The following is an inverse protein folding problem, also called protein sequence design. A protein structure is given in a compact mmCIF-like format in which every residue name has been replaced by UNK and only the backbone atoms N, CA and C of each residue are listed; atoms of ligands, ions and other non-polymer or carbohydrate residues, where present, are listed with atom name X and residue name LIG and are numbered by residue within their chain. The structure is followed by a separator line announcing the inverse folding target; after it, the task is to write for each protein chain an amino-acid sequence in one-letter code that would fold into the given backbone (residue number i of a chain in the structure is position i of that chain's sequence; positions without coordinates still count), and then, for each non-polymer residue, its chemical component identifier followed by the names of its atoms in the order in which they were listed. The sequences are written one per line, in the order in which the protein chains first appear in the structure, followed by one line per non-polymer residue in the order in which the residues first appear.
data_IF_767904545743
#
_entry.id   IF_767904545743
#
_cell.length_a   1.000
_cell.length_b   1.000
_cell.length_c   1.000
_cell.angle_alpha   90.00
_cell.angle_beta   90.00
_cell.angle_gamma   90.00
#
_symmetry.space_group_name_H-M   'P 1'
#
loop_
_entity.id
_entity.type
_entity.pdbx_description
1 polymer ?
#
# COMPACT_ATOMS: atom_id res chain seq x y z
N UNK A 1 -10.32 -3.24 -11.13
CA UNK A 1 -9.86 -2.25 -10.43
C UNK A 1 -8.37 -2.02 -10.39
N UNK A 2 -7.90 -2.87 -11.41
CA UNK A 2 -6.68 -2.92 -11.71
C UNK A 2 -6.06 -2.15 -12.71
N UNK A 3 -5.48 -0.97 -12.25
CA UNK A 3 -4.99 0.38 -13.05
C UNK A 3 -4.70 -0.31 -14.30
N UNK A 4 -5.27 0.22 -15.77
CA UNK A 4 -4.42 -0.22 -16.77
C UNK A 4 -3.78 1.07 -17.78
N UNK A 5 -2.43 0.13 -17.51
CA UNK A 5 -1.44 0.71 -18.47
C UNK A 5 -1.80 0.91 -19.86
N UNK A 6 -0.88 1.96 -20.69
CA UNK A 6 -1.36 1.93 -22.27
C UNK A 6 -0.42 0.93 -22.71
N UNK A 7 -1.17 0.37 -23.88
CA UNK A 7 -0.41 -1.10 -24.36
C UNK A 7 1.36 -0.65 -24.81
N UNK A 8 1.80 -1.18 -24.86
CA UNK A 8 3.34 -0.86 -25.44
C UNK A 8 4.41 -0.10 -24.65
N UNK A 9 3.53 0.53 -23.15
CA UNK A 9 4.05 1.36 -22.09
C UNK A 9 5.52 0.73 -21.51
N UNK A 10 6.49 1.73 -21.58
CA UNK A 10 7.79 1.13 -20.92
C UNK A 10 7.83 1.64 -19.53
N UNK A 11 8.07 1.19 -18.13
CA UNK A 11 8.36 1.73 -17.39
C UNK A 11 8.65 2.46 -16.69
N UNK A 12 9.52 2.95 -17.17
CA UNK A 12 10.35 4.57 -17.32
C UNK A 12 9.33 5.88 -17.59
N UNK A 13 8.31 5.32 -18.61
CA UNK A 13 7.30 6.25 -19.63
C UNK A 13 6.23 6.12 -18.78
N UNK A 14 5.62 4.96 -17.82
CA UNK A 14 4.76 5.36 -17.09
C UNK A 14 4.90 6.24 -15.58
N UNK A 15 6.24 5.62 -15.04
CA UNK A 15 6.84 6.53 -13.82
C UNK A 15 6.48 7.80 -14.23
N UNK A 16 6.62 8.56 -15.46
CA UNK A 16 7.60 9.61 -15.59
C UNK A 16 6.15 10.48 -15.46
N UNK A 17 5.29 10.18 -16.12
CA UNK A 17 3.56 10.41 -15.90
C UNK A 17 2.93 10.86 -15.01
N UNK A 18 3.95 10.68 -13.95
CA UNK A 18 3.88 10.68 -12.08
C UNK A 18 4.31 12.49 -11.78
N UNK A 19 5.63 12.85 -13.08
CA UNK A 19 5.68 14.19 -12.98
C UNK A 19 4.28 14.79 -13.89
N UNK A 20 3.20 15.04 -14.37
CA UNK A 20 2.19 15.79 -15.13
C UNK A 20 2.07 16.77 -14.34
N UNK A 21 1.91 16.99 -12.80
CA UNK A 21 1.49 17.73 -11.81
C UNK A 21 2.57 18.80 -12.07
N UNK A 22 3.51 18.80 -12.45
CA UNK A 22 4.87 19.36 -11.96
C UNK A 22 5.23 20.03 -13.54
N UNK A 23 4.35 19.78 -14.88
CA UNK A 23 4.43 20.18 -16.02
C UNK A 23 3.23 20.90 -16.11
N UNK A 24 4.27 21.84 -17.10
CA UNK A 24 2.64 23.35 -17.56
C UNK A 24 3.28 23.54 -19.15
N UNK A 25 2.31 24.00 -20.04
CA UNK A 25 2.11 24.53 -21.34
C UNK A 25 3.79 25.28 -21.44
N UNK A 26 4.41 25.74 -20.34
CA UNK A 26 5.84 26.67 -20.81
C UNK A 26 6.74 26.18 -19.66
N UNK A 27 6.37 24.95 -19.44
CA UNK A 27 7.67 24.25 -18.50
C UNK A 27 7.43 22.78 -18.66
N UNK A 28 8.80 22.36 -19.89
CA UNK A 28 8.61 21.33 -20.27
C UNK A 28 9.54 20.31 -19.50
N UNK A 29 10.01 19.18 -19.79
CA UNK A 29 10.42 18.15 -19.15
C UNK A 29 12.23 18.91 -18.53
N UNK A 30 12.43 18.41 -17.45
CA UNK A 30 13.84 19.54 -16.62
C UNK A 30 14.34 18.24 -16.44
N UNK A 31 15.25 18.02 -15.74
CA UNK A 31 16.94 17.65 -14.89
C UNK A 31 16.09 16.96 -13.55
N UNK A 32 15.36 17.96 -13.19
CA UNK A 32 14.71 17.97 -11.88
C UNK A 32 13.97 16.60 -11.82
N UNK A 33 13.01 16.51 -13.05
CA UNK A 33 12.05 15.86 -13.46
C UNK A 33 12.64 14.19 -13.58
N UNK A 34 13.51 13.84 -14.12
CA UNK A 34 14.57 13.13 -14.53
C UNK A 34 15.07 12.59 -13.07
N UNK A 35 15.55 13.20 -12.38
CA UNK A 35 16.06 12.74 -10.90
C UNK A 35 14.84 12.18 -9.76
N UNK A 36 13.70 12.92 -10.22
CA UNK A 36 12.80 12.35 -9.74
C UNK A 36 12.31 11.23 -9.80
N UNK A 37 12.47 10.89 -11.40
CA UNK A 37 11.64 9.16 -11.68
C UNK A 37 12.75 8.59 -11.87
N UNK A 38 13.93 8.76 -11.50
CA UNK A 38 15.04 8.07 -10.98
C UNK A 38 15.02 7.54 -9.59
N UNK A 39 14.76 8.36 -8.75
CA UNK A 39 14.79 8.24 -7.32
C UNK A 39 13.58 7.11 -7.16
N UNK A 40 12.79 7.98 -7.86
CA UNK A 40 11.39 6.91 -7.35
C UNK A 40 11.22 5.71 -8.34
N UNK A 41 12.17 4.67 -9.46
CA UNK A 41 12.32 4.02 -9.64
C UNK A 41 13.49 3.20 -8.77
N UNK A 42 14.32 3.44 -8.26
CA UNK A 42 14.91 2.68 -6.78
C UNK A 42 14.24 2.70 -5.64
N UNK A 43 13.81 3.83 -5.27
CA UNK A 43 12.99 3.91 -3.66
C UNK A 43 12.16 2.57 -4.00
N UNK A 44 11.20 2.20 -5.19
CA UNK A 44 10.02 1.04 -5.66
C UNK A 44 10.92 0.08 -5.94
N UNK A 45 12.53 -0.33 -6.02
CA UNK A 45 12.95 -1.57 -6.18
C UNK A 45 12.83 -1.66 -7.78
N UNK A 46 12.53 -0.80 -8.72
CA UNK A 46 11.42 -1.74 -9.88
C UNK A 46 13.02 -0.87 -11.24
N UNK A 47 14.16 -0.02 -10.74
CA UNK A 47 15.12 0.85 -11.78
C UNK A 47 15.32 -0.48 -12.88
N UNK A 48 16.13 -1.63 -12.23
CA UNK A 48 16.07 -2.81 -13.82
C UNK A 48 15.47 -3.01 -14.35
N UNK A 49 13.99 -2.47 -14.18
CA UNK A 49 12.79 -3.13 -15.12
C UNK A 49 12.55 -1.82 -16.28
N UNK A 50 13.59 -0.89 -15.61
CA UNK A 50 12.80 1.04 -16.39
C UNK A 50 13.05 0.44 -17.87
N UNK A 51 13.38 -0.37 -18.90
CA UNK A 51 13.22 -0.69 -20.10
C UNK A 51 12.42 -1.81 -20.58
N UNK A 52 11.65 -2.17 -19.82
CA UNK A 52 11.06 -3.02 -19.77
C UNK A 52 9.49 -2.68 -20.08
N UNK A 53 8.82 -3.44 -20.93
CA UNK A 53 6.94 -3.09 -21.05
C UNK A 53 6.61 -3.35 -19.73
N UNK A 54 5.45 -2.77 -19.08
CA UNK A 54 4.59 -2.81 -18.38
C UNK A 54 3.69 -4.16 -18.69
N UNK A 55 3.13 -4.35 -19.50
CA UNK A 55 2.85 -5.81 -19.48
C UNK A 55 3.62 -7.22 -19.64
N UNK A 56 4.71 -7.07 -19.82
CA UNK A 56 5.73 -8.54 -19.42
C UNK A 56 6.15 -8.14 -17.52
N UNK A 57 5.39 -7.63 -17.02
CA UNK A 57 5.93 -7.67 -15.51
C UNK A 57 5.15 -8.73 -14.78
N UNK A 58 5.49 -8.94 -13.45
CA UNK A 58 4.38 -10.10 -12.37
C UNK A 58 3.36 -8.78 -11.99
N UNK A 59 2.68 -9.12 -11.59
CA UNK A 59 1.44 -8.92 -10.79
C UNK A 59 2.24 -7.49 -9.52
N UNK A 60 3.30 -7.98 -8.99
CA UNK A 60 3.84 -7.78 -7.74
C UNK A 60 4.99 -6.28 -8.43
N UNK A 61 5.55 -6.75 -9.43
CA UNK A 61 5.91 -6.11 -10.27
C UNK A 61 5.70 -4.75 -10.35
N UNK A 62 4.46 -4.89 -11.31
CA UNK A 62 3.60 -4.32 -11.71
C UNK A 62 3.20 -3.30 -10.62
N UNK A 63 2.92 -3.54 -9.22
CA UNK A 63 2.12 -2.53 -8.66
C UNK A 63 3.46 -1.81 -8.24
N UNK A 64 4.68 -2.19 -7.83
CA UNK A 64 5.54 -1.55 -7.25
C UNK A 64 6.02 0.10 -7.96
N UNK A 65 5.93 -0.72 -9.98
CA UNK A 65 5.77 0.36 -10.74
C UNK A 65 4.36 1.59 -10.88
N UNK A 66 3.32 0.88 -10.42
CA UNK A 66 2.38 2.41 -9.83
C UNK A 66 2.81 2.67 -8.73
N UNK A 67 3.47 2.27 -7.81
CA UNK A 67 3.82 3.41 -6.35
C UNK A 67 4.99 3.92 -6.58
N UNK A 68 5.75 3.79 -8.36
CA UNK A 68 6.98 4.41 -8.47
C UNK A 68 6.46 5.73 -9.23
N UNK A 69 5.46 5.68 -9.55
CA UNK A 69 4.85 6.50 -10.62
C UNK A 69 4.10 7.53 -9.36
N UNK A 70 3.21 7.15 -8.34
CA UNK A 70 2.67 7.96 -6.95
C UNK A 70 4.11 8.35 -6.56
N UNK A 71 5.40 7.98 -6.48
CA UNK A 71 6.55 8.65 -6.03
C UNK A 71 6.65 9.47 -6.25
N UNK A 72 6.76 9.33 -8.32
CA UNK A 72 7.53 10.19 -8.63
C UNK A 72 6.65 12.07 -8.58
N UNK A 73 5.42 11.86 -8.31
CA UNK A 73 4.72 13.14 -7.95
C UNK A 73 5.72 14.11 -6.85
N UNK A 74 6.10 13.40 -6.07
CA UNK A 74 7.25 14.02 -4.76
C UNK A 74 6.50 14.86 -4.12
N UNK A 75 5.14 14.10 -3.41
CA UNK A 75 4.17 14.48 -2.34
C UNK A 75 4.50 13.80 -1.08
N UNK A 76 4.43 14.75 -0.22
CA UNK A 76 4.73 14.28 1.26
C UNK A 76 3.67 12.95 1.63
N UNK A 77 2.45 13.05 0.95
CA UNK A 77 1.63 12.33 1.58
C UNK A 77 0.84 11.53 0.29
N UNK A 78 1.52 9.92 0.23
CA UNK A 78 0.90 8.55 -0.23
C UNK A 78 -0.43 8.17 -0.39
N UNK A 79 -1.48 8.02 -0.53
CA UNK A 79 -2.71 7.24 -0.96
C UNK A 79 -2.42 6.09 -1.58
N UNK A 80 -2.40 4.90 -0.99
CA UNK A 80 -2.48 3.62 -1.15
C UNK A 80 -3.98 3.02 -1.66
N UNK A 81 -4.46 3.06 -2.07
CA UNK A 81 -6.26 2.39 -2.41
C UNK A 81 -5.99 0.67 -2.92
N UNK A 82 -6.08 -0.01 -1.78
CA UNK A 82 -5.70 -1.82 -1.82
C UNK A 82 -4.52 -2.16 -2.53
N UNK A 83 -3.59 -1.72 -2.35
CA UNK A 83 -2.25 -2.11 -2.67
C UNK A 83 -1.93 -3.59 -2.80
N UNK A 84 -2.16 -4.15 -2.11
CA UNK A 84 -1.92 -5.85 -1.66
C UNK A 84 -2.73 -6.56 -2.29
N UNK A 85 -4.08 -5.99 -3.18
CA UNK A 85 -5.42 -6.87 -4.14
C UNK A 85 -4.87 -8.11 -5.17
N UNK A 86 -5.14 -8.77 -4.88
CA UNK A 86 -4.78 -9.65 -6.03
C UNK A 86 -3.39 -10.48 -6.23
N UNK A 87 -2.36 -9.98 -4.82
CA UNK A 87 -0.97 -10.09 -4.70
C UNK A 87 -0.48 -11.57 -4.12
N UNK A 88 0.02 -12.24 -3.84
CA UNK A 88 0.31 -13.33 -2.75
C UNK A 88 0.65 -12.92 -2.18
N UNK A 89 0.98 -13.58 -1.06
CA UNK A 89 1.35 -13.32 0.25
C UNK A 89 2.81 -12.75 0.39
N UNK A 90 3.83 -12.85 -0.79
CA UNK A 90 5.09 -12.86 -0.55
C UNK A 90 5.62 -11.28 -1.33
N UNK A 91 4.51 -11.11 -2.17
CA UNK A 91 4.69 -9.79 -2.98
C UNK A 91 3.33 -8.74 -2.18
N UNK A 92 2.74 -8.93 -1.19
CA UNK A 92 2.07 -8.53 -0.19
C UNK A 92 2.89 -8.06 0.92
N UNK A 93 3.44 -8.66 1.59
CA UNK A 93 5.14 -8.26 2.43
C UNK A 93 5.74 -7.07 1.75
N UNK A 94 6.06 -7.56 0.64
CA UNK A 94 7.00 -6.67 -0.20
C UNK A 94 6.37 -4.99 -0.67
N UNK A 95 5.32 -5.26 -0.68
CA UNK A 95 4.63 -3.50 -0.64
C UNK A 95 4.43 -2.97 0.51
N UNK A 96 3.90 -3.59 1.12
CA UNK A 96 4.25 -3.16 2.72
C UNK A 96 5.36 -2.86 2.80
N UNK A 97 6.37 -3.45 3.13
CA UNK A 97 7.46 -3.24 3.72
C UNK A 97 8.17 -1.92 3.08
N UNK A 98 7.74 -1.71 1.67
CA UNK A 98 8.25 -0.79 0.74
C UNK A 98 6.86 0.48 1.72
N UNK A 99 5.73 0.18 2.03
CA UNK A 99 5.41 1.49 2.74
C UNK A 99 5.63 2.05 3.79
N UNK A 100 6.55 0.54 4.56
CA UNK A 100 7.19 0.93 6.34
C UNK A 100 8.40 1.86 5.78
N UNK A 101 9.59 1.66 4.77
CA UNK A 101 10.66 2.11 4.85
C UNK A 101 10.32 4.34 4.17
N UNK A 102 9.22 3.86 3.24
CA UNK A 102 9.19 5.44 2.48
C UNK A 102 8.63 6.40 4.03
N UNK A 103 7.39 5.47 4.84
CA UNK A 103 7.16 6.23 6.46
C UNK A 103 8.15 6.60 7.29
N UNK A 104 9.17 5.28 7.59
CA UNK A 104 10.68 5.68 7.80
C UNK A 104 11.30 6.73 7.51
N UNK A 105 11.35 7.10 6.50
CA UNK A 105 11.74 8.45 5.34
C UNK A 105 10.79 9.65 5.41
N UNK A 106 10.05 9.79 6.20
CA UNK A 106 9.60 10.95 7.03
C UNK A 106 8.13 10.95 6.09
N UNK A 107 7.61 10.25 4.56
CA UNK A 107 6.41 10.20 4.06
C UNK A 107 5.63 9.83 4.93
N UNK A 108 4.31 10.29 4.95
CA UNK A 108 3.05 9.82 5.50
C UNK A 108 2.26 8.90 4.33
N UNK A 109 2.29 7.81 4.91
CA UNK A 109 1.43 6.70 3.80
C UNK A 109 0.40 6.45 4.64
N UNK A 110 -1.07 6.17 3.47
CA UNK A 110 -2.24 6.16 3.93
C UNK A 110 -2.69 5.14 3.04
N UNK A 111 -2.75 3.56 3.46
CA UNK A 111 -2.69 2.48 2.50
C UNK A 111 -4.59 2.02 3.39
N UNK A 112 -5.35 1.30 2.25
CA UNK A 112 -6.73 0.98 2.68
C UNK A 112 -6.44 -0.46 2.55
N UNK A 113 -6.50 -1.37 3.43
CA UNK A 113 -6.13 -3.11 3.23
C UNK A 113 -6.97 -3.75 3.70
N UNK A 114 -7.31 -4.99 3.23
CA UNK A 114 -8.16 -5.95 3.30
C UNK A 114 -7.62 -7.00 4.79
N UNK A 115 -6.41 -7.32 4.44
CA UNK A 115 -6.02 -8.28 5.50
C UNK A 115 -5.04 -8.05 6.87
N UNK A 116 -6.35 -7.77 8.24
CA UNK A 116 -6.26 -7.61 9.23
C UNK A 116 -4.90 -7.92 9.98
N UNK A 117 -3.98 -8.78 9.56
CA UNK A 117 -2.77 -9.36 9.89
C UNK A 117 -2.14 -8.52 9.27
N UNK A 118 -1.94 -8.33 8.13
CA UNK A 118 -0.80 -7.20 8.04
C UNK A 118 -1.11 -5.95 8.08
N UNK A 119 -2.53 -5.10 8.10
CA UNK A 119 -2.81 -3.78 8.53
C UNK A 119 -2.50 -3.97 9.88
N UNK A 120 -2.44 -4.87 11.19
CA UNK A 120 -1.95 -4.97 12.35
C UNK A 120 -0.42 -4.97 12.65
N UNK A 121 0.06 -5.55 11.68
CA UNK A 121 1.61 -5.84 11.87
C UNK A 121 2.25 -4.24 11.27
N UNK A 122 1.74 -3.74 9.72
CA UNK A 122 2.22 -2.72 9.38
C UNK A 122 2.28 -1.46 9.75
N UNK A 123 0.69 -1.26 10.10
CA UNK A 123 0.57 0.72 9.88
C UNK A 123 0.60 0.69 11.83
N UNK A 124 1.35 1.89 11.80
CA UNK A 124 1.64 2.79 13.01
C UNK A 124 0.18 3.52 13.52
N UNK A 125 -0.96 3.53 12.86
CA UNK A 125 -1.76 3.99 13.36
C UNK A 125 -3.00 3.54 12.24
N UNK A 126 -4.23 3.16 13.30
CA UNK A 126 -5.35 2.17 12.08
C UNK A 126 -6.57 3.62 12.22
N UNK A 127 -7.54 3.64 11.31
CA UNK A 127 -8.83 4.22 11.25
C UNK A 127 -9.82 2.92 10.94
N UNK A 128 -10.39 2.66 11.54
CA UNK A 128 -11.12 1.93 11.58
C UNK A 128 -12.80 2.12 11.00
N UNK A 129 -13.56 2.06 10.12
CA UNK A 129 -14.58 2.27 9.61
C UNK A 129 -15.53 1.38 9.65
N UNK A 130 -16.71 1.46 9.62
CA UNK A 130 -17.89 0.74 9.46
C UNK A 130 -19.20 1.47 9.55
N UNK A 131 -20.45 1.05 8.45
CA UNK A 131 -21.25 1.92 7.80
C UNK A 131 -21.06 3.49 7.67
N UNK A 132 -19.40 3.58 6.96
CA UNK A 132 -19.62 5.24 6.78
C UNK A 132 -19.04 6.51 7.83
N UNK A 133 -18.90 4.99 8.69
CA UNK A 133 -18.48 6.18 10.15
C UNK A 133 -17.02 5.58 10.59
N UNK A 134 -16.57 6.31 11.11
CA UNK A 134 -14.76 5.95 12.04
C UNK A 134 -15.86 5.34 13.37
N UNK A 135 -15.68 4.18 14.04
CA UNK A 135 -16.17 3.55 14.82
C UNK A 135 -14.32 3.24 16.22
N UNK A 136 -13.37 3.33 15.59
CA UNK A 136 -11.52 3.74 16.49
C UNK A 136 -10.70 4.22 15.42
N UNK A 137 -10.00 5.02 16.33
CA UNK A 137 -8.75 5.53 15.65
C UNK A 137 -7.58 5.50 16.58
N UNK A 138 -6.75 4.85 16.25
CA UNK A 138 -5.29 4.53 17.20
C UNK A 138 -4.36 3.55 16.57
N UNK A 139 -3.21 3.29 17.75
CA UNK A 139 -2.44 2.22 17.40
C UNK A 139 -2.91 1.26 17.23
N UNK A 140 -2.31 -0.05 16.38
CA UNK A 140 -3.40 -1.22 16.71
C UNK A 140 -2.88 -2.38 18.12
N UNK A 141 -2.14 -1.64 18.47
CA UNK A 141 -2.18 -2.39 20.13
C UNK A 141 -3.26 -2.09 20.82
N UNK A 142 -3.23 -0.63 20.70
CA UNK A 142 -4.14 0.15 21.83
C UNK A 142 -5.78 0.18 21.74
N UNK A 143 -6.12 -0.17 19.83
CA UNK A 143 -7.52 -0.13 19.66
C UNK A 143 -8.29 -1.92 18.97
N UNK A 144 -7.53 -2.45 19.07
CA UNK A 144 -7.61 -3.73 18.53
C UNK A 144 -7.98 -4.31 19.72
N UNK A 145 -9.26 -4.97 19.41
CA UNK A 145 -10.00 -5.33 20.62
C UNK A 145 -10.71 -6.39 19.90
N UNK A 146 -11.10 -7.83 20.75
CA UNK A 146 -12.22 -8.89 19.99
C UNK A 146 -14.09 -8.30 20.11
N UNK A 147 -13.63 -7.42 21.03
CA UNK A 147 -15.51 -6.90 20.54
C UNK A 147 -15.56 -5.87 19.47
N UNK A 148 -14.23 -4.88 18.89
CA UNK A 148 -13.99 -4.33 17.63
C UNK A 148 -14.38 -5.40 16.59
N UNK A 149 -13.55 -6.08 16.65
CA UNK A 149 -13.52 -7.23 15.83
C UNK A 149 -14.68 -7.56 15.21
N UNK A 150 -15.64 -8.45 16.22
CA UNK A 150 -16.86 -8.80 16.38
C UNK A 150 -17.76 -7.63 15.77
N UNK A 151 -17.90 -6.47 16.12
CA UNK A 151 -18.86 -5.39 15.83
C UNK A 151 -18.92 -5.04 14.08
N UNK A 152 -17.69 -5.12 13.73
CA UNK A 152 -16.91 -4.19 12.65
C UNK A 152 -16.99 -5.34 11.41
N UNK A 153 -16.54 -6.79 11.81
CA UNK A 153 -16.22 -7.90 11.07
C UNK A 153 -17.28 -8.91 10.74
N UNK A 154 -18.10 -9.11 11.79
CA UNK A 154 -19.18 -9.99 12.52
C UNK A 154 -18.81 -11.38 12.96
N UNK A 155 -17.32 -11.01 12.98
CA UNK A 155 -16.23 -12.55 13.03
C UNK A 155 -15.76 -12.56 14.92
N UNK A 156 -16.49 -13.60 15.41
CA UNK A 156 -16.37 -13.88 16.99
C UNK A 156 -15.21 -14.70 16.75
N UNK A 157 -13.76 -13.93 17.67
CA UNK A 157 -12.48 -13.86 17.21
C UNK A 157 -11.44 -14.20 19.07
N UNK A 158 -10.49 -14.63 18.86
CA UNK A 158 -9.36 -14.85 20.34
C UNK A 158 -8.11 -13.94 19.21
N UNK A 159 -7.82 -12.95 20.42
CA UNK A 159 -6.45 -12.23 20.25
C UNK A 159 -5.84 -12.70 20.40
N UNK A 160 -4.61 -13.15 19.93
CA UNK A 160 -2.93 -13.84 20.14
C UNK A 160 -2.50 -12.35 19.58
N UNK A 161 -1.23 -12.12 20.43
CA UNK A 161 0.18 -10.98 20.15
C UNK A 161 1.35 -11.47 19.50
N UNK A 162 1.48 -11.49 18.32
CA UNK A 162 3.18 -12.10 17.68
C UNK A 162 3.93 -11.42 18.31
N UNK A 163 5.08 -12.52 19.00
CA UNK A 163 5.73 -12.59 19.94
C UNK A 163 6.95 -11.42 19.41
N UNK A 164 7.59 -10.85 18.27
CA UNK A 164 8.32 -10.40 17.52
C UNK A 164 8.02 -8.76 17.59
N UNK A 165 6.69 -8.58 17.09
CA UNK A 165 5.95 -7.32 16.65
C UNK A 165 5.13 -6.66 17.79
N UNK A 166 4.62 -7.63 18.51
CA UNK A 166 3.44 -7.58 19.42
C UNK A 166 2.36 -6.57 18.96
N UNK A 167 2.37 -7.10 17.97
CA UNK A 167 1.02 -6.77 16.82
C UNK A 167 -0.02 -7.89 17.20
N UNK A 168 -1.44 -7.07 17.00
CA UNK A 168 -2.64 -8.11 17.18
C UNK A 168 -2.52 -9.04 16.26
N UNK A 169 -3.01 -10.67 16.78
CA UNK A 169 -3.55 -11.47 15.40
C UNK A 169 -4.60 -12.06 15.92
N UNK A 170 -5.78 -12.07 14.49
CA UNK A 170 -6.72 -12.37 14.73
C UNK A 170 -7.39 -14.03 14.57
N UNK A 171 -7.36 -14.90 15.36
CA UNK A 171 -7.84 -16.14 15.43
C UNK A 171 -9.01 -16.60 15.18
N UNK A 172 -10.05 -16.79 14.10
CA UNK A 172 -11.23 -16.97 14.20
C UNK A 172 -12.08 -17.84 14.92
N UNK A 173 -12.86 -17.86 15.93
CA UNK A 173 -13.83 -18.98 16.59
C UNK A 173 -14.69 -19.74 15.58
N UNK A 174 -15.21 -20.56 15.68
CA UNK A 174 -15.71 -21.16 15.19
C UNK A 174 -17.52 -20.20 15.25
N UNK A 175 -18.41 -20.25 14.29
CA UNK A 175 -20.10 -19.67 14.84
C UNK A 175 -20.03 -20.85 15.00
N UNK A 176 -20.84 -20.22 16.58
CA UNK A 176 -22.02 -21.85 17.32
C UNK A 176 -22.96 -21.81 15.96
N UNK A 177 -23.13 -23.19 15.32
CA UNK A 177 -24.14 -23.39 14.32
C UNK A 177 -25.63 -23.04 15.08
N UNK A 178 -26.21 -21.99 14.74
CA UNK A 178 -28.01 -22.07 15.59
C UNK A 178 -28.33 -23.54 14.70
N UNK A 179 -28.43 -24.82 15.25
CA UNK A 179 -29.93 -25.81 15.81
C UNK A 179 -31.25 -25.19 15.10
#
# INVERSE_FOLDING_TARGET
QSPQAPEGIRVADLVARGRHPHQSLLRQWSPADERAVQEALEHAGVASLASRRVEELSGGQRQRVWIAMALAQDTPVLLLDEPTTYLDISHQVEVLELAAALQRQGRTVVAVLHELALAFRYATHLVVMHQGAIVAQGSPREIVTEQLIEKVFDLPCQLLHDPQTGAPLVLPRPRKQAL
#
